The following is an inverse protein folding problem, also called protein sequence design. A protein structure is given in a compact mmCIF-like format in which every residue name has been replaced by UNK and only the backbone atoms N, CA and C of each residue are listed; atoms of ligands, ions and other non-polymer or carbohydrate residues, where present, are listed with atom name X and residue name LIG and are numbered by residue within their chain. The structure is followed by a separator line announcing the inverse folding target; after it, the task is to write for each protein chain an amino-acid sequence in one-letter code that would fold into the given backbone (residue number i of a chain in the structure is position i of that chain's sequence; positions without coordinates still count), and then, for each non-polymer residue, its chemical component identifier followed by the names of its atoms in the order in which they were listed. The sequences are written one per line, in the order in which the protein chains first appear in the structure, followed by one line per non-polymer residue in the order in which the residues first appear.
data_IF_957271276389
#
_entry.id   IF_957271276389
#
_cell.length_a   1.000
_cell.length_b   1.000
_cell.length_c   1.000
_cell.angle_alpha   90.00
_cell.angle_beta   90.00
_cell.angle_gamma   90.00
#
_symmetry.space_group_name_H-M   'P 1'
#
loop_
_entity.id
_entity.type
_entity.pdbx_description
1 polymer ?
#
# COMPACT_ATOMS: atom_id res chain seq x y z
N UNK A 1 9.97 3.15 -0.46
CA UNK A 1 9.86 2.00 0.09
C UNK A 1 10.27 2.63 1.59
N UNK A 2 9.40 1.93 2.99
CA UNK A 2 9.49 2.47 4.11
C UNK A 2 10.17 0.62 4.96
N UNK A 3 10.70 0.81 5.82
CA UNK A 3 11.11 -0.38 6.54
C UNK A 3 11.15 0.03 8.09
N UNK A 4 10.53 -1.23 8.97
CA UNK A 4 10.81 -1.01 10.33
C UNK A 4 10.94 -2.30 10.48
N UNK A 5 11.98 -2.01 11.37
CA UNK A 5 13.07 -3.16 11.68
C UNK A 5 12.82 -3.74 12.75
N UNK A 6 12.69 -4.72 13.17
CA UNK A 6 12.40 -5.59 14.26
C UNK A 6 13.85 -5.61 15.29
N UNK A 7 13.92 -5.76 16.56
CA UNK A 7 14.73 -6.19 17.76
C UNK A 7 15.82 -7.29 17.61
N UNK A 8 15.13 -8.36 16.72
CA UNK A 8 15.43 -9.69 16.77
C UNK A 8 15.53 -10.65 15.66
N UNK A 9 16.28 -11.02 14.91
CA UNK A 9 16.10 -11.19 13.55
C UNK A 9 15.20 -12.39 13.07
N UNK A 10 14.09 -12.69 12.26
CA UNK A 10 12.76 -13.40 11.75
C UNK A 10 12.91 -13.08 10.43
N UNK A 11 11.57 -13.13 9.88
CA UNK A 11 10.92 -13.19 8.32
C UNK A 11 10.79 -12.12 8.34
N UNK A 12 10.88 -11.44 6.91
CA UNK A 12 10.48 -9.96 5.78
C UNK A 12 9.39 -10.40 5.72
N UNK A 13 8.06 -9.05 6.34
CA UNK A 13 7.05 -9.19 5.17
C UNK A 13 6.92 -8.01 4.67
N UNK A 14 6.64 -7.92 3.48
CA UNK A 14 5.94 -7.23 2.79
C UNK A 14 4.48 -6.44 2.51
N UNK A 15 4.02 -5.21 2.52
CA UNK A 15 3.02 -4.40 2.05
C UNK A 15 3.56 -3.73 1.17
N UNK A 16 2.49 -4.37 -0.07
CA UNK A 16 2.74 -3.67 -1.54
C UNK A 16 1.23 -3.34 -2.21
N UNK A 17 1.41 -1.67 -2.31
CA UNK A 17 0.27 -1.15 -2.86
C UNK A 17 1.18 0.08 -3.95
N UNK A 18 0.09 0.71 -4.34
CA UNK A 18 0.51 1.73 -5.57
C UNK A 18 0.33 2.89 -5.10
N UNK A 19 0.42 4.32 -5.71
CA UNK A 19 0.53 5.57 -5.55
C UNK A 19 -0.07 6.30 -6.75
N UNK A 20 -0.16 5.57 -7.76
CA UNK A 20 -0.76 6.58 -9.22
C UNK A 20 -2.44 5.87 -9.28
N UNK A 21 -2.92 6.70 -10.24
CA UNK A 21 -4.11 6.27 -10.36
C UNK A 21 -4.57 6.69 -11.86
N UNK A 22 -5.46 5.82 -12.35
CA UNK A 22 -6.28 6.09 -13.59
C UNK A 22 -6.45 7.77 -13.88
N UNK A 23 -6.41 8.23 -15.34
CA UNK A 23 -7.38 9.40 -15.18
C UNK A 23 -8.48 9.46 -14.82
N UNK A 24 -8.89 11.16 -13.95
CA UNK A 24 -10.17 10.96 -13.96
C UNK A 24 -11.11 10.18 -14.65
N UNK A 25 -11.60 10.55 -16.04
CA UNK A 25 -12.39 10.27 -16.82
C UNK A 25 -13.97 10.79 -16.90
N UNK A 26 -14.85 10.40 -17.21
CA UNK A 26 -16.28 11.36 -17.23
C UNK A 26 -17.09 10.79 -15.77
N UNK A 27 -18.34 11.71 -15.37
CA UNK A 27 -19.61 11.27 -14.80
C UNK A 27 -18.81 11.49 -14.02
N UNK A 28 -18.12 12.19 -12.92
CA UNK A 28 -18.06 12.89 -11.52
C UNK A 28 -19.12 13.73 -11.27
N UNK A 29 -19.44 13.73 -10.15
CA UNK A 29 -20.49 15.02 -9.83
C UNK A 29 -20.14 15.94 -8.56
N UNK A 30 -18.58 15.26 -8.50
CA UNK A 30 -17.98 16.13 -7.24
C UNK A 30 -16.74 16.51 -7.87
N UNK A 31 -15.55 17.31 -7.79
CA UNK A 31 -14.21 17.11 -8.48
C UNK A 31 -13.37 15.63 -8.18
N UNK A 32 -12.88 15.00 -9.08
CA UNK A 32 -12.51 14.10 -8.89
C UNK A 32 -11.22 14.20 -7.93
N UNK A 33 -10.31 14.71 -7.67
CA UNK A 33 -8.75 15.06 -7.45
C UNK A 33 -8.98 16.11 -6.32
N UNK A 34 -10.13 16.34 -5.67
CA UNK A 34 -10.44 17.18 -4.28
C UNK A 34 -11.11 16.24 -3.62
N UNK A 35 -10.46 15.91 -2.14
CA UNK A 35 -11.07 15.07 -1.41
C UNK A 35 -12.19 15.42 -0.70
N UNK A 36 -13.24 14.86 -0.45
CA UNK A 36 -14.77 15.17 -0.23
C UNK A 36 -15.15 14.60 0.39
N UNK A 37 -15.49 14.61 1.88
CA UNK A 37 -16.06 13.69 2.99
C UNK A 37 -17.37 14.13 3.40
N UNK A 38 -18.86 13.09 3.19
CA UNK A 38 -19.78 12.79 3.42
C UNK A 38 -20.43 11.56 3.90
N UNK A 39 -20.25 12.49 5.57
CA UNK A 39 -20.31 11.51 6.63
C UNK A 39 -19.25 10.48 7.11
N UNK A 40 -19.53 8.94 6.35
CA UNK A 40 -18.37 8.31 6.49
C UNK A 40 -17.64 7.55 5.41
N UNK A 41 -18.15 8.51 4.18
CA UNK A 41 -17.48 8.27 2.79
C UNK A 41 -16.55 9.06 2.82
N UNK A 42 -15.58 9.03 1.87
CA UNK A 42 -14.42 9.47 1.19
C UNK A 42 -14.39 9.55 -0.42
N UNK A 43 -14.79 10.70 -0.82
CA UNK A 43 -14.99 10.45 -2.50
C UNK A 43 -13.99 11.74 -2.99
N UNK A 44 -13.22 10.86 -4.14
CA UNK A 44 -12.11 11.28 -4.87
C UNK A 44 -11.52 9.93 -5.73
N UNK A 45 -10.32 10.44 -6.81
CA UNK A 45 -9.94 9.54 -7.48
C UNK A 45 -8.56 9.16 -6.94
N UNK A 46 -8.93 7.19 -6.16
CA UNK A 46 -7.73 6.52 -5.96
C UNK A 46 -7.78 7.03 -4.35
N UNK A 47 -9.07 7.25 -3.84
CA UNK A 47 -9.82 7.11 -2.43
C UNK A 47 -9.77 5.64 -2.49
N UNK A 48 -10.45 4.90 -3.16
CA UNK A 48 -10.52 3.36 -3.11
C UNK A 48 -9.13 2.77 -3.33
N UNK A 49 -8.82 3.20 -4.59
CA UNK A 49 -7.68 2.48 -5.79
C UNK A 49 -6.99 3.23 -5.58
N UNK A 50 -5.64 3.01 -5.35
CA UNK A 50 -5.55 2.48 -3.83
C UNK A 50 -5.17 3.10 -2.65
N UNK A 51 -5.08 4.70 -2.34
CA UNK A 51 -4.48 4.84 -1.36
C UNK A 51 -4.72 5.05 0.01
N UNK A 52 -6.49 4.04 0.06
CA UNK A 52 -7.15 3.46 1.69
C UNK A 52 -6.08 2.32 1.68
N UNK A 53 -6.06 1.43 1.05
CA UNK A 53 -4.70 0.43 1.38
C UNK A 53 -3.28 1.11 1.61
N UNK A 54 -2.74 2.29 1.28
CA UNK A 54 -1.75 3.04 1.32
C UNK A 54 -1.87 2.94 2.81
N UNK A 55 -2.85 4.07 2.76
CA UNK A 55 -3.22 4.32 4.07
C UNK A 55 -3.04 4.11 5.46
N UNK A 56 -3.77 2.58 5.15
CA UNK A 56 -3.75 1.36 6.49
C UNK A 56 -2.57 0.96 6.87
N UNK A 57 -1.84 0.42 5.47
CA UNK A 57 -0.23 0.04 5.33
C UNK A 57 0.69 0.96 6.28
N UNK A 58 0.38 2.27 5.79
CA UNK A 58 1.38 3.28 6.39
C UNK A 58 0.86 3.26 8.54
N UNK A 59 -0.10 3.47 8.53
CA UNK A 59 -0.76 3.32 9.81
C UNK A 59 -0.36 2.26 10.73
N UNK A 60 -0.14 1.16 10.21
CA UNK A 60 0.21 -0.15 10.65
C UNK A 60 1.48 -0.38 10.86
N UNK A 61 2.22 0.14 9.48
CA UNK A 61 3.78 0.30 9.85
C UNK A 61 4.58 1.33 10.88
N UNK A 62 3.80 2.66 11.02
CA UNK A 62 4.05 3.48 12.13
C UNK A 62 3.96 2.98 13.45
N UNK A 63 2.66 1.89 14.09
CA UNK A 63 2.00 1.81 15.14
C UNK A 63 3.13 0.18 15.44
N UNK A 64 3.45 -0.48 14.20
CA UNK A 64 4.20 -0.80 15.05
C UNK A 64 5.94 -0.95 14.69
N UNK A 65 6.30 0.42 14.28
CA UNK A 65 7.91 1.14 14.18
C UNK A 65 7.63 1.38 16.11
N UNK A 66 6.55 1.93 16.53
CA UNK A 66 6.31 1.96 18.25
C UNK A 66 6.98 0.73 19.18
N UNK A 67 6.68 -0.06 18.92
CA UNK A 67 7.18 -1.06 19.49
C UNK A 67 7.79 -2.29 18.55
N UNK A 68 8.93 -1.96 17.67
CA UNK A 68 9.54 -2.86 17.01
C UNK A 68 10.55 -3.42 17.83
N UNK A 69 11.02 -3.01 18.61
CA UNK A 69 12.14 -3.71 20.04
C UNK A 69 11.64 -4.90 20.09
N UNK A 70 10.01 -5.21 20.57
CA UNK A 70 9.75 -6.60 20.68
C UNK A 70 9.23 -7.71 19.35
N UNK A 71 9.42 -6.92 18.08
CA UNK A 71 9.51 -7.71 16.79
C UNK A 71 10.60 -8.46 16.37
N UNK A 72 10.35 -9.62 15.85
CA UNK A 72 11.18 -10.47 15.30
C UNK A 72 10.80 -10.07 13.70
N UNK A 73 12.31 -10.22 12.65
CA UNK A 73 12.01 -9.45 11.41
C UNK A 73 12.05 -8.28 11.18
N UNK A 74 11.35 -8.05 9.93
CA UNK A 74 10.98 -6.68 9.14
C UNK A 74 10.26 -6.77 8.58
N UNK A 75 9.31 -5.42 8.58
CA UNK A 75 8.26 -4.66 7.98
C UNK A 75 8.74 -4.25 6.43
N UNK A 76 8.30 -4.54 5.68
CA UNK A 76 8.30 -3.26 4.57
C UNK A 76 7.34 -2.81 3.97
N UNK A 77 6.97 -1.45 3.74
CA UNK A 77 6.46 -1.33 3.03
C UNK A 77 6.67 -0.41 1.63
N UNK A 78 6.11 -1.10 0.11
CA UNK A 78 6.80 -0.81 -0.80
C UNK A 78 5.41 -0.59 -1.86
N UNK A 79 5.49 0.92 -2.00
CA UNK A 79 4.85 2.02 -2.66
C UNK A 79 5.27 2.22 -4.47
N UNK A 80 4.61 1.25 -5.07
CA UNK A 80 4.97 1.59 -6.64
C UNK A 80 4.55 3.32 -6.89
N UNK A 81 4.59 3.06 -8.20
CA UNK A 81 3.81 4.42 -9.09
C UNK A 81 3.85 3.40 -11.18
N UNK A 82 3.02 3.81 -11.92
CA UNK A 82 2.77 3.57 -12.73
C UNK A 82 1.85 1.88 -12.85
N UNK A 83 1.55 1.48 -11.82
CA UNK A 83 0.98 0.24 -12.21
C UNK A 83 -0.44 0.00 -12.90
N UNK A 84 -1.29 1.46 -12.79
CA UNK A 84 -2.29 1.65 -13.78
C UNK A 84 -1.85 1.85 -15.08
N UNK A 85 -0.54 1.69 -15.29
CA UNK A 85 -0.18 2.02 -17.05
C UNK A 85 0.87 0.66 -17.61
N UNK A 86 1.97 0.98 -16.83
CA UNK A 86 2.94 0.03 -17.49
C UNK A 86 3.63 -0.21 -15.68
N UNK A 87 3.78 -0.81 -14.93
CA UNK A 87 4.16 -0.77 -13.58
C UNK A 87 6.13 -1.15 -14.21
N UNK A 88 6.33 -0.11 -13.91
CA UNK A 88 8.29 0.08 -14.37
C UNK A 88 8.97 0.20 -13.03
N UNK A 89 8.32 0.34 -11.42
CA UNK A 89 8.57 1.32 -10.64
C UNK A 89 8.64 -0.31 -9.14
N UNK A 90 7.88 -1.31 -9.01
CA UNK A 90 7.52 -2.08 -8.31
C UNK A 90 9.14 -3.28 -8.57
N UNK A 91 9.99 -3.54 -9.52
CA UNK A 91 10.77 -4.64 -10.19
C UNK A 91 11.95 -3.72 -9.31
N UNK A 92 11.88 -2.58 -9.61
CA UNK A 92 13.39 -1.93 -8.75
C UNK A 92 13.12 -1.81 -7.51
N UNK A 93 11.79 -1.64 -6.65
CA UNK A 93 11.82 -1.72 -5.78
C UNK A 93 12.46 -3.09 -4.98
N UNK A 94 12.26 -3.85 -5.46
CA UNK A 94 11.84 -5.35 -4.92
C UNK A 94 13.82 -5.65 -5.12
N UNK A 95 14.19 -5.15 -6.26
CA UNK A 95 16.06 -5.22 -6.69
C UNK A 95 16.46 -4.59 -4.91
N UNK A 96 16.08 -4.11 -4.16
CA UNK A 96 16.54 -3.24 -3.02
C UNK A 96 16.42 -4.18 -1.92
N UNK A 97 15.13 -4.67 -2.20
CA UNK A 97 14.50 -5.56 -0.44
C UNK A 97 15.51 -6.57 -0.25
N UNK A 98 15.78 -7.41 -0.84
CA UNK A 98 16.19 -9.07 -0.42
C UNK A 98 15.33 -9.60 -0.35
N UNK A 99 15.63 -10.95 -0.38
CA UNK A 99 14.34 -12.14 0.33
C UNK A 99 13.04 -11.41 0.98
N UNK A 100 12.45 -11.84 0.46
CA UNK A 100 10.70 -11.90 1.25
C UNK A 100 10.35 -12.64 1.57
N UNK A 101 9.83 -13.43 2.71
CA UNK A 101 9.29 -14.61 3.39
C UNK A 101 7.50 -14.29 2.83
N UNK A 102 7.28 -13.20 3.15
CA UNK A 102 5.59 -13.46 3.03
C UNK A 102 5.01 -11.38 2.29
N UNK A 103 3.85 -11.78 1.52
CA UNK A 103 3.81 -10.61 1.26
C UNK A 103 1.96 -10.38 1.64
N UNK A 104 1.72 -8.86 1.60
CA UNK A 104 0.33 -8.57 1.24
C UNK A 104 0.15 -7.82 0.09
N UNK A 105 -0.78 -7.76 -0.76
CA UNK A 105 -1.04 -7.14 -1.42
C UNK A 105 -2.08 -5.70 -1.27
N UNK A 106 -2.31 -4.74 -1.71
CA UNK A 106 -3.50 -3.79 -1.11
C UNK A 106 -4.26 -3.12 -2.39
N UNK A 107 -5.23 -3.89 -2.62
CA UNK A 107 -5.85 -3.78 -3.53
C UNK A 107 -7.38 -3.57 -3.22
N UNK A 108 -8.22 -2.54 -3.42
CA UNK A 108 -9.90 -2.84 -4.00
C UNK A 108 -10.64 -4.61 -4.11
N UNK A 109 -10.50 -4.97 -3.23
CA UNK A 109 -11.23 -6.53 -3.45
C UNK A 109 -12.54 -7.09 -2.77
N UNK A 110 -12.85 -5.99 -2.25
CA UNK A 110 -14.12 -5.99 -1.29
C UNK A 110 -13.86 -6.69 0.03
N UNK A 111 -12.98 -6.12 0.39
CA UNK A 111 -12.25 -7.43 1.99
C UNK A 111 -12.59 -8.67 1.05
N UNK A 112 -12.20 -9.00 -0.08
CA UNK A 112 -11.70 -10.67 -0.34
C UNK A 112 -10.47 -10.98 -0.06
N UNK A 113 -10.04 -12.02 -0.16
CA UNK A 113 -8.85 -12.82 0.07
C UNK A 113 -8.48 -13.17 -1.94
N UNK A 114 -8.06 -12.08 -2.36
CA UNK A 114 -7.26 -13.15 -3.61
C UNK A 114 -6.01 -13.55 -3.73
N UNK A 115 -5.24 -14.71 -4.25
CA UNK A 115 -4.45 -15.83 -3.62
C UNK A 115 -3.27 -15.53 -4.99
N UNK A 116 -4.43 -15.53 -5.94
CA UNK A 116 -3.41 -15.24 -7.66
C UNK A 116 -4.15 -14.32 -8.66
N UNK A 117 -3.48 -14.18 -9.70
CA UNK A 117 -4.13 -13.26 -10.50
C UNK A 117 -4.00 -13.56 -11.72
#
# INVERSE_FOLDING_TARGET
MVRVAGGRPGPTLAFISHLDTVPAGEGWTRPAFEPTIEGTLLYGRGSGDAKASVAAMLTAAHDLAAGSGAMGGQLLVLLGYGEETRDTSMPRLLERTGPIDGAVVGEPTNLDVAIAQ
#
